data_IF_280434162751
#
_entry.id   IF_280434162751
#
_cell.length_a   1.000
_cell.length_b   1.000
_cell.length_c   1.000
_cell.angle_alpha   90.00
_cell.angle_beta   90.00
_cell.angle_gamma   90.00
#
_symmetry.space_group_name_H-M   'P 1'
#
loop_
_entity.id
_entity.type
_entity.pdbx_description
1 polymer ?
#
# COMPACT_ATOMS: atom_id res chain seq x y z
N UNK A 1 -6.49 -47.82 -5.35
CA UNK A 1 -6.59 -47.28 -4.05
C UNK A 1 -6.85 -45.41 -4.45
N UNK A 2 -7.88 -44.84 -3.66
CA UNK A 2 -8.15 -43.78 -3.91
C UNK A 2 -6.90 -43.03 -2.90
N UNK A 3 -6.38 -42.03 -2.94
CA UNK A 3 -6.55 -40.76 -2.63
C UNK A 3 -6.26 -39.27 -2.92
N UNK A 4 -7.72 -38.69 -2.89
CA UNK A 4 -7.90 -37.25 -3.37
C UNK A 4 -7.18 -36.09 -2.60
N UNK A 5 -6.33 -35.55 -2.49
CA UNK A 5 -6.13 -34.29 -1.92
C UNK A 5 -6.00 -33.05 -2.81
N UNK A 6 -7.56 -32.35 -2.97
CA UNK A 6 -8.07 -31.25 -3.16
C UNK A 6 -7.27 -29.87 -2.30
N UNK A 7 -6.46 -29.62 -2.88
CA UNK A 7 -5.73 -28.11 -2.22
C UNK A 7 -6.76 -26.87 -2.75
N UNK A 8 -7.73 -26.33 -1.84
CA UNK A 8 -7.86 -24.79 -2.74
C UNK A 8 -7.32 -23.94 -3.01
N UNK A 9 -7.19 -23.88 -3.93
CA UNK A 9 -6.09 -22.77 -4.30
C UNK A 9 -7.09 -21.33 -4.27
N UNK A 10 -6.75 -20.92 -3.36
CA UNK A 10 -7.08 -19.37 -2.92
C UNK A 10 -6.30 -18.39 -3.94
N UNK A 11 -6.56 -17.70 -4.21
CA UNK A 11 -5.86 -16.60 -5.14
C UNK A 11 -4.99 -16.16 -4.38
N UNK A 12 -3.86 -16.05 -5.46
CA UNK A 12 -2.85 -14.83 -4.86
C UNK A 12 -2.31 -13.76 -5.94
N UNK A 13 -2.77 -13.03 -5.23
CA UNK A 13 -2.38 -11.26 -6.17
C UNK A 13 -0.44 -11.52 -6.23
N UNK A 14 -0.16 -11.54 -7.49
CA UNK A 14 1.16 -11.90 -7.69
C UNK A 14 1.77 -10.54 -7.23
N UNK A 15 3.01 -10.46 -6.54
CA UNK A 15 3.85 -9.48 -6.25
C UNK A 15 5.29 -10.60 -6.43
N UNK A 16 5.57 -9.70 -7.50
CA UNK A 16 7.17 -10.04 -8.37
C UNK A 16 8.03 -9.63 -7.67
N UNK A 17 8.49 -9.70 -6.59
CA UNK A 17 10.37 -9.53 -5.96
C UNK A 17 11.10 -8.66 -7.24
N UNK A 18 11.56 -7.60 -6.57
CA UNK A 18 13.08 -7.13 -6.58
C UNK A 18 14.10 -7.56 -5.90
N UNK A 19 15.33 -7.29 -5.46
CA UNK A 19 16.09 -7.91 -4.71
C UNK A 19 15.69 -8.11 -3.23
N UNK A 20 15.84 -9.58 -2.89
CA UNK A 20 14.97 -10.05 -1.64
C UNK A 20 15.07 -8.91 -0.14
N UNK A 21 13.72 -9.03 -0.30
CA UNK A 21 13.71 -8.05 1.23
C UNK A 21 13.68 -8.93 2.35
N UNK A 22 13.71 -8.15 3.38
CA UNK A 22 13.38 -8.85 5.04
C UNK A 22 12.71 -9.42 5.02
N UNK A 23 12.30 -10.70 5.53
CA UNK A 23 10.61 -11.10 5.73
C UNK A 23 9.63 -10.00 6.37
N UNK A 24 10.15 -9.28 7.37
CA UNK A 24 9.35 -8.78 7.71
C UNK A 24 8.97 -7.30 7.00
N UNK A 25 9.37 -7.22 5.84
CA UNK A 25 8.98 -6.40 4.53
C UNK A 25 8.50 -6.78 3.08
N UNK A 26 8.26 -8.26 3.49
CA UNK A 26 7.49 -9.04 2.73
C UNK A 26 6.13 -9.02 2.35
N UNK A 27 5.90 -8.50 1.23
CA UNK A 27 4.06 -8.93 0.87
C UNK A 27 3.80 -10.43 0.50
N UNK A 28 2.67 -10.91 0.78
CA UNK A 28 2.04 -11.63 0.67
C UNK A 28 0.87 -11.55 0.17
N UNK A 29 0.16 -10.50 0.11
CA UNK A 29 -1.03 -10.89 -1.00
C UNK A 29 -1.50 -9.22 -1.17
N UNK A 30 -2.40 -8.60 -1.77
CA UNK A 30 -2.82 -7.63 -2.25
C UNK A 30 -4.52 -8.29 -2.38
N UNK A 31 -5.23 -7.50 -1.70
CA UNK A 31 -6.94 -7.93 -2.03
C UNK A 31 -7.31 -6.89 -2.98
N UNK A 32 -7.89 -6.35 -3.88
CA UNK A 32 -8.86 -5.17 -4.71
C UNK A 32 -10.26 -5.62 -4.34
N UNK A 33 -11.00 -4.57 -3.50
CA UNK A 33 -12.45 -4.61 -3.91
C UNK A 33 -12.98 -3.07 -3.99
N UNK A 34 -13.97 -2.62 -4.28
CA UNK A 34 -14.79 -1.78 -4.49
C UNK A 34 -15.97 -1.75 -3.68
N UNK A 35 -16.10 -1.42 -2.35
CA UNK A 35 -17.09 -1.46 -1.08
C UNK A 35 -17.72 -0.18 -1.34
N UNK A 36 -17.63 0.96 -1.97
CA UNK A 36 -18.64 1.62 -2.56
C UNK A 36 -18.65 2.27 -4.11
N UNK A 37 -19.16 2.28 -4.84
CA UNK A 37 -18.92 2.57 -6.56
C UNK A 37 -17.70 3.56 -6.69
N UNK A 38 -17.68 4.47 -6.16
CA UNK A 38 -16.00 5.54 -6.17
C UNK A 38 -15.11 5.18 -5.29
N UNK A 39 -14.37 4.16 -4.01
CA UNK A 39 -14.09 4.22 -3.45
C UNK A 39 -13.52 2.28 -3.53
N UNK A 40 -12.14 2.45 -3.95
CA UNK A 40 -11.31 1.63 -4.15
C UNK A 40 -10.06 1.35 -2.84
N UNK A 41 -10.92 -0.22 -2.55
CA UNK A 41 -10.13 -0.45 -1.37
C UNK A 41 -9.00 -1.57 -1.71
N UNK A 42 -8.16 -1.36 -1.01
CA UNK A 42 -6.73 -2.78 -0.72
C UNK A 42 -6.51 -2.97 0.15
N UNK A 43 -6.25 -4.24 0.41
CA UNK A 43 -6.14 -4.97 1.49
C UNK A 43 -4.84 -5.50 1.65
N UNK A 44 -3.30 -4.88 2.29
CA UNK A 44 -2.07 -5.39 2.00
C UNK A 44 -2.13 -5.95 2.76
N UNK A 45 -1.42 -7.48 2.75
CA UNK A 45 -1.26 -8.47 4.01
C UNK A 45 0.89 -9.00 3.77
N UNK A 46 0.77 -8.50 4.72
CA UNK A 46 2.51 -9.07 4.84
C UNK A 46 2.88 -10.17 5.48
N UNK A 47 4.25 -10.97 5.37
CA UNK A 47 4.36 -12.08 5.42
C UNK A 47 4.42 -12.60 7.03
N UNK A 48 4.77 -11.34 8.01
CA UNK A 48 5.50 -10.91 8.89
C UNK A 48 5.10 -10.07 9.54
N UNK A 49 4.33 -9.48 10.67
CA UNK A 49 4.61 -8.34 11.57
C UNK A 49 5.34 -7.48 11.14
N UNK A 50 4.70 -6.39 10.13
CA UNK A 50 5.60 -5.24 10.09
C UNK A 50 6.15 -4.84 11.25
N UNK A 51 7.70 -3.74 11.01
CA UNK A 51 8.15 -2.84 12.08
C UNK A 51 7.56 -1.87 12.60
N UNK A 52 7.69 -1.16 13.77
CA UNK A 52 7.06 -0.51 14.58
C UNK A 52 6.96 1.02 13.59
N UNK A 53 5.77 1.57 13.34
CA UNK A 53 5.90 2.87 12.79
C UNK A 53 6.84 4.07 13.11
N UNK A 54 7.71 4.64 11.77
CA UNK A 54 8.81 5.38 12.03
C UNK A 54 8.72 6.36 13.01
N UNK A 55 9.98 7.10 13.74
CA UNK A 55 9.33 8.14 14.71
C UNK A 55 10.16 9.67 13.73
N UNK A 56 9.29 10.27 14.20
CA UNK A 56 9.45 11.74 13.45
C UNK A 56 8.18 12.23 12.93
N UNK A 57 8.79 13.72 11.88
CA UNK A 57 7.89 14.35 11.31
C UNK A 57 8.20 14.71 9.78
N UNK A 58 6.87 15.63 9.50
CA UNK A 58 7.88 16.00 7.73
C UNK A 58 8.80 17.21 7.67
N UNK A 59 8.77 17.96 9.19
CA UNK A 59 9.45 18.94 9.08
C UNK A 59 11.14 18.65 9.90
N UNK A 60 10.78 17.41 10.45
CA UNK A 60 12.83 16.64 11.30
C UNK A 60 12.96 16.19 10.34
N UNK A 61 12.14 15.35 9.56
CA UNK A 61 12.44 13.83 8.87
C UNK A 61 11.93 12.49 10.11
N UNK A 62 11.89 11.45 9.30
CA UNK A 62 11.43 10.44 9.50
C UNK A 62 12.60 9.61 10.10
N UNK A 63 12.50 8.80 11.34
CA UNK A 63 13.96 7.91 11.45
C UNK A 63 13.40 6.17 12.06
N UNK A 64 13.69 5.26 11.36
CA UNK A 64 13.19 3.63 11.64
C UNK A 64 13.05 3.12 9.88
N UNK A 65 11.71 2.52 9.80
CA UNK A 65 11.58 1.75 8.80
C UNK A 65 10.29 2.56 7.73
N UNK A 66 10.54 3.17 6.65
CA UNK A 66 10.11 4.29 5.94
C UNK A 66 9.18 3.29 4.74
N UNK A 67 7.99 2.84 5.07
CA UNK A 67 7.23 2.14 4.02
C UNK A 67 6.56 3.36 3.42
N UNK A 68 6.81 2.93 1.98
CA UNK A 68 6.14 3.56 0.95
C UNK A 68 5.55 2.99 -0.22
N UNK A 69 4.19 3.24 -0.66
CA UNK A 69 3.48 2.44 -1.23
C UNK A 69 3.14 3.41 -2.38
N UNK A 70 3.03 3.17 -3.27
CA UNK A 70 2.53 3.91 -4.67
C UNK A 70 1.53 3.39 -6.06
N UNK A 71 0.26 3.78 -6.29
CA UNK A 71 -0.63 3.05 -6.60
C UNK A 71 -0.83 3.57 -7.83
N UNK A 72 -0.45 2.77 -8.82
CA UNK A 72 -0.67 3.02 -10.51
C UNK A 72 -2.16 2.80 -11.25
N UNK A 73 -2.67 2.95 -11.91
CA UNK A 73 -3.52 2.68 -12.86
C UNK A 73 -3.47 2.58 -14.25
N UNK A 74 -3.34 1.31 -14.61
CA UNK A 74 -2.09 1.50 -16.18
C UNK A 74 -1.08 2.15 -16.34
N UNK A 75 -0.11 1.89 -15.36
CA UNK A 75 1.18 2.56 -15.56
C UNK A 75 1.19 4.05 -14.73
N UNK A 76 0.21 4.61 -14.81
CA UNK A 76 -0.01 5.67 -14.40
C UNK A 76 -0.49 6.02 -12.96
N UNK A 77 0.50 6.38 -11.98
CA UNK A 77 0.67 7.07 -10.66
C UNK A 77 -0.75 7.48 -10.45
N UNK A 78 -1.68 7.53 -9.68
CA UNK A 78 -2.81 8.64 -9.12
C UNK A 78 -2.57 8.82 -7.27
N UNK A 79 -1.87 7.82 -6.87
CA UNK A 79 -1.51 8.25 -5.10
C UNK A 79 -0.20 7.53 -4.81
N UNK A 80 0.40 8.23 -3.82
CA UNK A 80 1.44 7.68 -3.04
C UNK A 80 1.13 8.27 -1.74
N UNK A 81 1.39 6.56 -0.46
CA UNK A 81 1.52 6.64 0.80
C UNK A 81 2.62 6.52 1.41
N UNK A 82 3.05 7.48 2.41
CA UNK A 82 4.16 6.97 3.53
C UNK A 82 3.85 7.83 4.98
N UNK A 83 4.65 7.28 5.53
CA UNK A 83 4.33 7.58 6.82
C UNK A 83 4.01 8.77 7.52
N UNK A 84 3.01 8.82 8.65
CA UNK A 84 2.05 10.14 8.94
C UNK A 84 3.11 10.58 10.29
N UNK A 85 3.28 11.57 11.04
CA UNK A 85 3.47 11.77 11.91
C UNK A 85 3.03 11.34 13.65
N UNK A 86 3.67 10.60 13.93
CA UNK A 86 3.06 10.05 15.34
C UNK A 86 2.04 9.36 15.03
N UNK A 87 1.54 8.73 14.15
CA UNK A 87 0.62 7.65 13.80
C UNK A 87 0.95 6.30 13.40
N UNK A 88 0.23 5.32 13.34
CA UNK A 88 0.20 3.95 12.19
C UNK A 88 -0.57 4.61 11.53
N UNK A 89 -0.89 6.09 10.79
CA UNK A 89 -1.60 6.21 9.64
C UNK A 89 -0.99 6.83 8.43
N UNK A 90 -1.18 6.34 7.45
CA UNK A 90 -0.42 6.76 5.86
C UNK A 90 -0.86 7.74 5.43
N UNK A 91 0.03 8.64 5.39
CA UNK A 91 -0.16 10.71 4.63
C UNK A 91 -0.63 10.08 3.33
N UNK A 92 -1.13 10.26 2.57
CA UNK A 92 -2.03 9.94 1.11
C UNK A 92 -1.52 11.55 -0.04
N UNK A 93 -0.90 11.04 -0.93
CA UNK A 93 -0.53 11.93 -1.96
C UNK A 93 -0.74 12.19 -3.32
N UNK A 94 -1.29 12.96 -4.28
CA UNK A 94 -1.08 13.42 -5.56
C UNK A 94 0.24 13.17 -6.17
N UNK A 95 0.32 12.10 -7.16
CA UNK A 95 1.75 12.34 -7.57
C UNK A 95 2.00 13.74 -8.48
N UNK A 96 2.91 14.49 -8.38
CA UNK A 96 3.12 15.67 -9.18
C UNK A 96 2.53 16.64 -8.89
N UNK A 97 2.02 16.80 -7.78
CA UNK A 97 1.17 17.77 -7.04
C UNK A 97 2.53 18.65 -5.81
N UNK A 98 3.09 19.57 -6.24
CA UNK A 98 4.14 20.04 -5.51
C UNK A 98 3.69 21.07 -4.32
N UNK A 99 4.04 20.49 -3.23
CA UNK A 99 4.54 21.39 -1.79
C UNK A 99 3.56 22.42 -1.59
N UNK A 100 2.25 22.45 -2.04
CA UNK A 100 1.10 23.73 -1.29
C UNK A 100 1.34 23.02 0.22
N UNK A 101 0.24 24.04 1.21
CA UNK A 101 0.45 23.89 2.14
C UNK A 101 -0.50 22.51 2.76
N UNK A 102 -0.51 21.72 2.04
CA UNK A 102 -1.54 20.38 2.45
C UNK A 102 -0.64 19.24 1.19
N UNK A 103 0.60 18.76 1.68
CA UNK A 103 1.48 18.20 0.45
C UNK A 103 0.46 16.63 0.68
N UNK A 104 -0.11 16.67 1.61
CA UNK A 104 -1.16 15.23 1.98
C UNK A 104 -2.41 15.57 2.09
N UNK A 105 -3.25 14.69 0.66
CA UNK A 105 -4.64 14.39 1.31
C UNK A 105 -5.33 14.39 2.32
N UNK A 106 -5.94 15.42 3.25
CA UNK A 106 -6.47 15.55 4.50
C UNK A 106 -7.47 14.00 4.23
N UNK A 107 -7.71 12.73 5.43
CA UNK A 107 -7.94 11.89 5.73
C UNK A 107 -9.71 11.97 5.70
N UNK A 108 -10.08 11.27 5.03
CA UNK A 108 -11.58 11.44 5.39
C UNK A 108 -11.76 9.79 5.22
N UNK A 109 -13.53 9.32 5.51
CA UNK A 109 -14.21 8.59 5.57
C UNK A 109 -13.76 7.41 4.35
N UNK A 110 -13.84 7.94 3.37
CA UNK A 110 -13.65 7.10 1.83
C UNK A 110 -11.70 7.17 1.47
N UNK A 111 -11.35 7.98 2.08
CA UNK A 111 -9.73 8.58 1.64
C UNK A 111 -8.78 8.24 2.65
N UNK A 112 -8.42 7.17 3.32
CA UNK A 112 -7.88 7.14 4.27
C UNK A 112 -7.00 5.53 4.66
N UNK A 113 -5.71 5.32 5.12
CA UNK A 113 -4.40 4.36 4.84
C UNK A 113 -4.27 4.26 5.85
N UNK A 114 -3.93 3.25 7.09
CA UNK A 114 -3.66 2.45 8.18
C UNK A 114 -2.99 1.45 8.24
N UNK A 115 -1.90 1.08 9.18
CA UNK A 115 -2.23 -0.04 9.61
C UNK A 115 -3.52 -0.70 10.16
N UNK A 116 -4.29 -1.90 10.38
CA UNK A 116 -5.43 -2.33 10.99
C UNK A 116 -5.23 -3.93 11.92
N UNK A 117 -4.04 -4.26 11.36
CA UNK A 117 -3.17 -5.38 12.37
C UNK A 117 -1.76 -5.13 12.28
N UNK A 118 -1.00 -5.84 12.86
CA UNK A 118 0.47 -6.15 12.74
C UNK A 118 1.16 -6.27 11.80
N UNK A 119 0.70 -7.05 10.83
CA UNK A 119 0.65 -7.33 9.08
C UNK A 119 -0.20 -6.84 8.84
N UNK A 120 -1.03 -5.87 8.00
CA UNK A 120 -1.95 -5.83 7.66
C UNK A 120 -2.14 -4.25 7.58
N UNK A 121 -2.29 -3.59 6.18
CA UNK A 121 -2.49 -2.25 6.19
C UNK A 121 -3.63 -2.22 5.10
N UNK A 122 -4.75 -1.24 5.58
CA UNK A 122 -5.43 -0.92 4.93
C UNK A 122 -5.87 0.71 4.01
N UNK A 123 -5.83 0.77 2.84
CA UNK A 123 -5.54 1.85 1.90
C UNK A 123 -7.22 1.47 1.74
N UNK A 124 -8.29 2.78 1.59
CA UNK A 124 -9.22 3.65 1.15
C UNK A 124 -9.31 4.76 0.42
N UNK A 125 -9.52 4.80 -0.76
CA UNK A 125 -8.96 5.50 -1.65
C UNK A 125 -10.89 6.21 -2.95
N UNK A 126 -10.76 7.42 -2.76
CA UNK A 126 -11.99 7.89 -3.40
C UNK A 126 -11.61 8.21 -4.72
N UNK A 127 -11.71 7.78 -5.88
CA UNK A 127 -11.14 7.49 -7.09
C UNK A 127 -11.49 8.96 -7.93
N UNK A 128 -12.54 9.41 -7.36
CA UNK A 128 -12.87 11.31 -7.86
C UNK A 128 -11.74 12.16 -7.14
N UNK A 129 -11.51 12.28 -5.96
CA UNK A 129 -10.46 12.98 -5.02
C UNK A 129 -9.25 12.67 -6.26
N UNK A 130 -8.74 11.42 -6.63
CA UNK A 130 -7.56 11.07 -7.48
C UNK A 130 -7.06 11.67 -8.66
N UNK A 131 -8.62 12.15 -9.29
CA UNK A 131 -8.54 12.42 -10.84
C UNK A 131 -9.05 11.16 -11.37
N UNK A 132 -9.71 10.29 -10.82
CA UNK A 132 -10.04 8.58 -11.70
C UNK A 132 -11.71 9.06 -11.39
N UNK A 133 -11.90 9.54 -13.11
CA UNK A 133 -13.09 9.67 -13.15
C UNK A 133 -14.23 8.71 -13.57
N UNK A 134 -13.77 7.60 -14.67
CA UNK A 134 -14.94 6.69 -15.39
C UNK A 134 -14.07 5.47 -15.67
N UNK A 135 -13.11 5.30 -15.28
CA UNK A 135 -12.21 3.47 -15.60
C UNK A 135 -12.71 2.28 -14.48
N UNK A 136 -13.00 1.44 -14.67
CA UNK A 136 -12.76 0.50 -13.59
C UNK A 136 -11.07 0.43 -13.54
N UNK A 137 -10.78 0.77 -12.10
CA UNK A 137 -9.56 0.95 -11.40
C UNK A 137 -8.95 -0.80 -11.45
N UNK A 138 -7.80 -0.93 -12.01
CA UNK A 138 -7.44 -2.38 -11.96
C UNK A 138 -5.91 -1.74 -11.06
N UNK A 139 -6.10 -1.19 -9.77
CA UNK A 139 -4.50 -1.03 -9.17
C UNK A 139 -3.21 -1.80 -9.36
N UNK A 140 -2.60 -1.27 -9.99
CA UNK A 140 -0.71 -1.98 -9.36
C UNK A 140 -0.27 -1.06 -8.46
N UNK A 141 -0.32 -2.43 -7.30
CA UNK A 141 0.76 -1.66 -6.21
C UNK A 141 2.18 -1.80 -6.05
N UNK A 142 2.97 -0.84 -6.21
CA UNK A 142 4.38 -0.84 -5.67
C UNK A 142 4.52 -0.41 -4.60
N UNK A 143 5.52 -1.77 -3.73
CA UNK A 143 5.65 -1.56 -2.60
C UNK A 143 7.12 -1.13 -1.97
N UNK A 144 7.83 -0.06 -1.87
CA UNK A 144 9.25 0.33 -1.14
C UNK A 144 9.22 0.35 0.18
N UNK A 145 10.57 -0.12 0.63
CA UNK A 145 11.11 0.15 2.29
C UNK A 145 12.57 0.45 2.11
N UNK A 146 12.41 1.62 2.98
CA UNK A 146 13.49 2.33 3.59
C UNK A 146 14.27 2.06 4.88
N UNK A 147 15.26 1.19 5.48
CA UNK A 147 15.77 1.88 6.96
C UNK A 147 16.50 3.44 6.88
N UNK A 148 16.12 4.26 7.60
CA UNK A 148 16.72 5.32 8.04
C UNK A 148 16.80 5.66 9.37
N UNK A 149 18.87 5.93 9.61
CA UNK A 149 18.69 6.30 10.84
C UNK A 149 19.19 7.75 10.96
N UNK A 150 19.24 8.29 12.19
CA UNK A 150 19.58 10.34 12.21
C UNK A 150 21.19 9.78 11.76
N UNK A 151 22.23 8.66 12.17
CA UNK A 151 23.20 8.60 11.85
C UNK A 151 23.64 8.77 10.27
N UNK A 152 22.93 9.12 9.10
CA UNK A 152 22.85 8.77 7.81
C UNK A 152 23.25 8.04 7.20
N UNK A 153 22.81 6.37 7.98
CA UNK A 153 23.04 5.91 7.02
C UNK A 153 21.64 5.03 6.89
N UNK A 154 21.53 5.28 5.59
CA UNK A 154 20.32 4.77 5.00
C UNK A 154 20.34 3.27 4.00
N UNK A 155 19.33 2.56 4.02
CA UNK A 155 19.28 1.09 3.36
C UNK A 155 18.22 0.96 2.73
N UNK A 156 18.25 0.67 1.48
CA UNK A 156 17.06 0.71 0.66
C UNK A 156 16.93 -0.94 0.25
N UNK A 157 15.57 -1.17 0.09
CA UNK A 157 15.45 -2.37 -0.33
C UNK A 157 14.86 -3.02 -1.40
N UNK A 158 14.97 -3.83 -1.58
CA UNK A 158 13.85 -4.53 -3.48
C UNK A 158 12.52 -4.19 -3.02
N UNK A 159 11.96 -3.49 -4.29
CA UNK A 159 11.08 -3.07 -4.14
C UNK A 159 9.64 -4.28 -4.66
N UNK A 160 8.68 -4.58 -4.42
CA UNK A 160 7.55 -5.30 -4.42
C UNK A 160 6.74 -5.11 -5.92
N UNK A 161 6.49 -5.35 -6.76
CA UNK A 161 5.14 -5.24 -7.79
C UNK A 161 4.38 -5.93 -7.28
N UNK A 162 2.72 -5.87 -6.92
CA UNK A 162 1.53 -6.33 -6.73
C UNK A 162 0.71 -5.79 -7.60
N UNK A 163 0.49 -6.77 -8.43
CA UNK A 163 -0.98 -6.65 -9.11
C UNK A 163 -2.38 -7.61 -8.36
N UNK A 164 -3.36 -6.78 -7.94
CA UNK A 164 -3.85 -7.25 -7.05
C UNK A 164 -4.49 -8.35 -7.47
N UNK A 165 -5.80 -9.02 -6.26
CA UNK A 165 -7.10 -10.44 -6.93
C UNK A 165 -8.07 -9.32 -6.74
N UNK A 166 -9.11 -9.33 -7.51
CA UNK A 166 -10.41 -8.65 -7.51
C UNK A 166 -11.00 -9.82 -6.60
N UNK A 167 -11.27 -9.75 -5.55
CA UNK A 167 -12.52 -10.59 -5.02
C UNK A 167 -13.44 -11.08 -5.77
N UNK A 168 -13.54 -12.42 -5.58
CA UNK A 168 -14.81 -12.69 -6.62
C UNK A 168 -15.92 -12.11 -5.90
N UNK A 169 -16.95 -11.98 -6.51
CA UNK A 169 -18.25 -11.67 -6.14
C UNK A 169 -18.72 -10.76 -6.89
N UNK A 170 -17.96 -9.58 -7.09
CA UNK A 170 -18.03 -8.09 -7.35
C UNK A 170 -19.20 -8.00 -9.05
N UNK A 171 -20.35 -8.59 -9.49
CA UNK A 171 -21.02 -8.22 -10.36
C UNK A 171 -21.17 -6.54 -10.88
N UNK A 172 -20.90 -6.57 -12.06
CA UNK A 172 -21.18 -5.21 -12.36
C UNK A 172 -22.19 -4.55 -12.11
#
# INVERSE_FOLDING_TARGET
MRDVHGGHGNGRGRCRPGPTPPATITVASVDVSHPRGAVLRLVVRFAEPLPPSPSGSFASGFAGYLLTYTIANNGKEFAELGPQQDTDELAIRKPGESRGTEPNMRPDRNTNARRTAPDTVEINLETKRLGLDQAPVDPQLTFAAQFRTPSTVTVDFGSQFCQGERLAGQRR
#
